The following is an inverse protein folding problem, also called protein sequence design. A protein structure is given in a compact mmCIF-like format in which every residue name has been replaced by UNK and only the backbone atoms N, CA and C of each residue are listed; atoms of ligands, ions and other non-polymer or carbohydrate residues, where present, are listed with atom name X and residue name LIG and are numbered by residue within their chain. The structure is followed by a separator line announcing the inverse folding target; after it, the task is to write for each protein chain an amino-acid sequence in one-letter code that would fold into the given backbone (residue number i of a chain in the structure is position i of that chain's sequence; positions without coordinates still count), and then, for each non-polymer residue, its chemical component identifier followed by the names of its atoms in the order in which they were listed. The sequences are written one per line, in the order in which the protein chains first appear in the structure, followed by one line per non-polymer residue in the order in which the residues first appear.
data_IF_266865133546
#
_entry.id   IF_266865133546
#
_cell.length_a   1.000
_cell.length_b   1.000
_cell.length_c   1.000
_cell.angle_alpha   90.00
_cell.angle_beta   90.00
_cell.angle_gamma   90.00
#
_symmetry.space_group_name_H-M   'P 1'
#
loop_
_entity.id
_entity.type
_entity.pdbx_description
1 polymer ?
#
# COMPACT_ATOMS: atom_id res chain seq x y z
N UNK A 1 -14.33 40.13 -46.17
CA UNK A 1 -14.43 41.90 -45.73
C UNK A 1 -15.36 42.58 -45.44
N UNK A 2 -16.20 43.15 -45.15
CA UNK A 2 -16.58 43.07 -43.24
C UNK A 2 -18.05 44.13 -43.32
N UNK A 3 -18.23 43.89 -41.88
CA UNK A 3 -19.45 44.64 -41.29
C UNK A 3 -20.45 43.96 -42.29
N UNK A 4 -21.47 44.13 -40.78
CA UNK A 4 -22.30 45.08 -39.85
C UNK A 4 -22.78 44.50 -38.60
N UNK A 5 -22.49 45.12 -37.86
CA UNK A 5 -23.26 45.61 -36.80
C UNK A 5 -24.55 45.07 -35.73
N UNK A 6 -24.40 44.30 -34.85
CA UNK A 6 -25.87 44.26 -34.10
C UNK A 6 -26.23 45.31 -33.36
N UNK A 7 -27.12 45.34 -33.72
CA UNK A 7 -28.39 46.73 -32.82
C UNK A 7 -28.98 45.93 -31.70
N UNK A 8 -29.29 45.99 -30.61
CA UNK A 8 -30.08 45.80 -29.59
C UNK A 8 -31.42 46.31 -29.95
N UNK A 9 -32.48 45.12 -29.05
CA UNK A 9 -33.61 45.69 -28.77
C UNK A 9 -34.14 44.58 -27.39
N UNK A 10 -34.67 45.16 -26.31
CA UNK A 10 -34.87 44.57 -25.01
C UNK A 10 -36.36 43.75 -25.48
N UNK A 11 -36.89 42.96 -24.74
CA UNK A 11 -38.13 42.69 -24.30
C UNK A 11 -38.31 42.20 -22.26
N UNK A 12 -39.12 43.15 -22.25
CA UNK A 12 -39.31 42.55 -20.32
C UNK A 12 -40.24 41.37 -20.40
N UNK A 13 -40.21 41.10 -19.27
CA UNK A 13 -41.28 39.91 -18.73
C UNK A 13 -41.39 39.69 -17.26
N UNK A 14 -42.11 40.63 -16.49
CA UNK A 14 -42.82 40.15 -15.71
C UNK A 14 -42.72 38.95 -14.58
N UNK A 15 -41.88 39.57 -13.48
CA UNK A 15 -41.35 39.45 -11.64
C UNK A 15 -42.88 38.67 -11.05
N UNK A 16 -42.60 37.25 -10.42
CA UNK A 16 -42.97 36.53 -9.74
C UNK A 16 -42.12 36.16 -8.39
N UNK A 17 -42.52 36.95 -7.43
CA UNK A 17 -42.48 36.68 -6.18
C UNK A 17 -42.46 35.47 -5.66
N UNK A 18 -40.75 35.11 -5.03
CA UNK A 18 -40.62 33.98 -4.41
C UNK A 18 -40.52 33.95 -3.34
N UNK A 19 -40.93 33.64 -2.11
CA UNK A 19 -40.65 34.19 -0.77
C UNK A 19 -39.20 33.94 -0.35
N UNK A 20 -38.58 34.53 0.83
CA UNK A 20 -37.69 34.50 1.17
C UNK A 20 -37.63 33.30 2.54
N UNK A 21 -37.46 32.24 2.53
CA UNK A 21 -37.34 31.35 3.04
C UNK A 21 -36.23 31.16 3.70
N UNK A 22 -36.22 31.22 5.05
CA UNK A 22 -35.03 31.53 6.29
C UNK A 22 -33.96 31.02 5.97
N UNK A 23 -32.81 31.81 6.17
CA UNK A 23 -31.05 31.30 6.33
C UNK A 23 -31.01 30.79 8.39
N UNK A 24 -31.33 29.69 8.50
CA UNK A 24 -30.99 28.65 9.43
C UNK A 24 -29.41 29.16 9.53
N UNK A 25 -28.58 29.81 10.28
CA UNK A 25 -27.76 30.03 10.56
C UNK A 25 -26.92 28.12 11.64
N UNK A 26 -26.78 27.31 10.63
CA UNK A 26 -25.77 26.00 11.23
C UNK A 26 -24.49 26.79 12.25
N UNK A 27 -24.95 26.76 13.86
CA UNK A 27 -24.15 27.06 14.27
C UNK A 27 -22.47 25.89 14.15
N UNK A 28 -21.79 26.03 13.98
CA UNK A 28 -20.36 25.17 13.90
C UNK A 28 -20.80 24.67 15.23
N UNK A 29 -20.10 23.03 15.09
CA UNK A 29 -20.16 22.72 16.36
C UNK A 29 -19.44 22.79 17.74
N UNK A 30 -19.15 22.65 19.24
CA UNK A 30 -18.68 22.86 19.70
C UNK A 30 -17.05 22.21 19.81
N UNK A 31 -15.76 23.05 20.04
CA UNK A 31 -14.76 21.66 19.93
C UNK A 31 -14.73 20.68 21.04
N UNK A 32 -14.70 19.27 20.33
CA UNK A 32 -14.64 18.01 20.99
C UNK A 32 -13.07 18.55 22.27
N UNK A 33 -13.24 18.54 23.42
CA UNK A 33 -12.31 17.88 23.97
C UNK A 33 -11.52 17.06 23.74
N UNK A 34 -9.69 17.60 23.37
CA UNK A 34 -9.14 16.49 23.14
C UNK A 34 -8.56 16.26 24.42
N UNK A 35 -8.02 14.88 24.57
CA UNK A 35 -7.69 13.97 25.99
C UNK A 35 -6.42 14.09 25.81
N UNK A 36 -5.93 14.94 27.44
CA UNK A 36 -4.58 14.37 27.81
C UNK A 36 -4.33 13.31 27.08
N UNK A 37 -3.23 13.13 26.22
CA UNK A 37 -2.70 11.95 26.24
C UNK A 37 -1.19 11.51 26.79
N UNK A 38 -1.63 10.89 27.90
CA UNK A 38 -0.31 10.46 29.18
C UNK A 38 0.81 9.84 27.98
N UNK A 39 1.69 10.55 27.91
CA UNK A 39 2.78 9.40 26.84
C UNK A 39 3.87 9.60 27.34
N UNK A 40 4.47 8.18 27.65
CA UNK A 40 5.71 7.86 28.08
C UNK A 40 7.25 8.34 27.16
N UNK A 41 8.59 8.89 27.49
CA UNK A 41 8.70 10.55 27.46
C UNK A 41 10.42 10.06 26.44
N UNK A 42 10.28 8.94 25.44
CA UNK A 42 11.20 9.30 24.76
C UNK A 42 11.44 9.27 23.04
N UNK A 43 10.17 9.34 23.08
CA UNK A 43 10.38 9.08 20.88
C UNK A 43 8.99 9.88 20.50
N UNK A 44 7.99 10.80 21.07
CA UNK A 44 6.93 11.24 21.06
C UNK A 44 7.33 12.79 20.84
N UNK A 45 8.23 13.12 21.13
CA UNK A 45 8.48 14.80 21.26
C UNK A 45 8.20 15.32 19.61
N UNK A 46 8.41 14.63 18.65
CA UNK A 46 8.35 14.63 17.29
C UNK A 46 6.92 14.73 16.34
N UNK A 47 6.33 13.40 16.93
CA UNK A 47 5.24 13.11 16.52
C UNK A 47 3.94 14.39 17.32
N UNK A 48 3.82 14.43 18.14
CA UNK A 48 3.55 15.50 19.19
C UNK A 48 3.34 16.81 18.23
N UNK A 49 4.42 17.44 17.92
CA UNK A 49 4.65 18.85 17.72
C UNK A 49 4.02 18.95 16.53
N UNK A 50 3.52 17.88 15.20
CA UNK A 50 2.73 17.73 14.00
C UNK A 50 1.34 17.92 14.29
N UNK A 51 1.12 17.28 15.52
CA UNK A 51 -0.75 17.13 15.42
C UNK A 51 -1.19 18.59 15.81
N UNK A 52 -0.31 18.97 16.28
CA UNK A 52 -0.44 20.50 16.97
C UNK A 52 -0.82 21.76 15.53
N UNK A 53 0.29 21.66 14.54
CA UNK A 53 0.43 22.43 13.62
C UNK A 53 -0.91 21.69 12.44
N UNK A 54 -1.28 20.84 12.20
CA UNK A 54 -2.16 20.44 11.59
C UNK A 54 -3.24 19.54 12.45
N UNK A 55 -4.40 20.54 13.04
CA UNK A 55 -5.16 19.56 13.71
C UNK A 55 -6.58 19.18 13.08
N UNK A 56 -7.01 19.58 11.89
CA UNK A 56 -7.93 19.37 11.31
C UNK A 56 -7.25 17.78 10.59
N UNK A 57 -6.14 17.35 10.22
CA UNK A 57 -5.82 16.12 9.61
C UNK A 57 -6.00 15.43 10.22
N UNK A 58 -5.31 15.57 12.18
CA UNK A 58 -5.36 14.91 12.99
C UNK A 58 -7.20 14.40 13.91
N UNK A 59 -8.15 15.35 13.40
CA UNK A 59 -9.20 15.14 13.91
C UNK A 59 -9.93 14.21 12.66
N UNK A 60 -9.58 14.63 11.06
CA UNK A 60 -10.40 13.40 10.40
C UNK A 60 -9.87 12.22 10.55
N UNK A 61 -8.50 11.77 10.80
CA UNK A 61 -7.72 10.30 11.43
C UNK A 61 -8.68 9.81 12.40
N UNK A 62 -8.89 10.85 13.65
CA UNK A 62 -9.30 10.13 14.59
C UNK A 62 -10.54 9.99 14.93
N UNK A 63 -11.43 10.83 13.95
CA UNK A 63 -12.54 10.24 13.69
C UNK A 63 -12.75 8.92 12.59
N UNK A 64 -11.73 8.66 11.89
CA UNK A 64 -12.37 7.83 10.95
C UNK A 64 -12.00 6.10 11.99
N UNK A 65 -10.97 6.42 12.80
CA UNK A 65 -10.49 5.31 14.24
C UNK A 65 -11.87 4.99 14.84
N UNK A 66 -12.27 6.18 15.83
CA UNK A 66 -13.00 6.38 16.35
C UNK A 66 -14.36 5.58 15.86
N UNK A 67 -14.79 5.98 13.96
CA UNK A 67 -16.25 5.23 13.64
C UNK A 67 -15.71 3.96 13.23
N UNK A 68 -14.59 2.91 13.46
CA UNK A 68 -14.61 2.05 13.19
C UNK A 68 -14.08 2.08 11.62
N UNK A 69 -14.05 2.95 10.70
CA UNK A 69 -13.74 2.94 9.48
C UNK A 69 -11.91 1.94 8.99
N UNK A 70 -10.62 2.26 10.00
CA UNK A 70 -9.95 2.09 9.41
C UNK A 70 -9.00 1.99 11.13
N UNK A 71 -8.20 1.10 11.22
CA UNK A 71 -7.99 0.69 12.73
C UNK A 71 -6.93 1.56 12.91
N UNK A 72 -6.01 1.76 12.31
CA UNK A 72 -5.01 3.25 12.25
C UNK A 72 -5.03 3.60 10.46
N UNK A 73 -3.84 4.82 10.21
CA UNK A 73 -3.41 5.71 9.66
C UNK A 73 -1.69 6.39 10.01
N UNK A 74 -1.25 6.83 8.53
CA UNK A 74 -0.47 7.21 8.44
C UNK A 74 -0.17 8.67 7.53
N UNK A 75 -0.69 9.53 7.84
CA UNK A 75 -0.46 10.63 6.86
C UNK A 75 0.66 11.30 6.77
N UNK A 76 1.38 11.61 5.84
CA UNK A 76 2.30 12.58 5.12
C UNK A 76 1.89 13.86 3.92
N UNK A 77 2.19 14.90 4.53
CA UNK A 77 1.83 15.97 3.32
C UNK A 77 3.11 16.78 3.51
N UNK A 78 3.41 17.84 2.26
CA UNK A 78 4.37 19.05 2.13
C UNK A 78 4.69 19.81 0.75
N UNK A 79 4.73 20.77 0.87
CA UNK A 79 4.71 21.82 -0.24
C UNK A 79 6.04 21.15 -1.65
N UNK A 80 5.85 21.60 -2.45
CA UNK A 80 6.84 21.07 -3.75
C UNK A 80 7.64 21.89 -3.67
N UNK A 81 8.83 21.51 -4.22
CA UNK A 81 9.99 21.90 -4.78
C UNK A 81 10.19 23.44 -5.47
N UNK A 82 9.88 24.34 -4.17
CA UNK A 82 9.69 25.88 -4.63
C UNK A 82 8.92 26.80 -3.54
N UNK A 83 9.03 26.23 -2.41
CA UNK A 83 7.59 26.97 -1.26
C UNK A 83 8.71 27.49 0.03
N UNK A 84 9.81 26.83 0.15
CA UNK A 84 10.80 27.03 0.92
C UNK A 84 11.29 25.55 1.71
N UNK A 85 11.69 25.76 3.03
CA UNK A 85 11.94 23.85 3.40
C UNK A 85 10.95 23.18 3.66
N UNK A 86 11.39 22.01 3.13
CA UNK A 86 10.00 20.91 3.12
C UNK A 86 9.51 20.47 4.24
N UNK A 87 8.12 20.44 4.72
CA UNK A 87 7.71 19.83 5.79
C UNK A 87 7.80 18.42 5.30
N UNK A 88 8.54 17.62 5.82
CA UNK A 88 8.46 16.07 6.18
C UNK A 88 7.73 15.83 7.08
N UNK A 89 5.78 16.82 7.12
CA UNK A 89 5.76 16.49 8.38
C UNK A 89 4.85 15.05 8.07
N UNK A 90 4.46 14.14 8.99
CA UNK A 90 3.72 13.02 9.43
C UNK A 90 3.15 12.84 10.45
N UNK A 91 1.82 12.21 10.76
CA UNK A 91 1.03 12.25 11.71
C UNK A 91 0.96 10.46 11.57
N UNK A 92 0.81 9.49 12.83
CA UNK A 92 0.78 8.09 12.77
C UNK A 92 -0.29 8.42 13.74
N UNK A 93 -1.68 7.42 13.79
CA UNK A 93 -2.43 7.54 14.56
C UNK A 93 -3.28 6.17 14.55
N UNK A 94 -3.55 5.22 15.75
CA UNK A 94 -4.23 3.78 15.93
C UNK A 94 -3.51 2.67 16.01
N UNK A 95 -3.87 1.62 15.37
CA UNK A 95 -2.98 0.38 15.58
C UNK A 95 -3.20 -0.50 14.36
N UNK A 96 -2.35 -1.67 14.49
CA UNK A 96 -2.49 -2.04 13.27
C UNK A 96 -3.65 -2.90 12.89
N UNK A 97 -4.39 -3.84 13.85
CA UNK A 97 -5.73 -4.09 13.27
C UNK A 97 -6.69 -3.62 14.63
N UNK A 98 -7.88 -3.90 14.69
CA UNK A 98 -8.94 -3.05 15.51
C UNK A 98 -8.61 -4.30 16.97
N UNK A 99 -8.89 -5.31 17.18
CA UNK A 99 -8.30 -5.89 18.06
C UNK A 99 -6.23 -5.71 18.48
N UNK A 100 -6.00 -5.25 17.93
CA UNK A 100 -4.57 -4.89 18.25
C UNK A 100 -4.21 -3.84 19.11
N UNK A 101 -3.32 -4.13 20.02
CA UNK A 101 -2.24 -2.95 21.14
C UNK A 101 -1.17 -2.18 20.13
N UNK A 102 -0.99 -2.85 19.04
CA UNK A 102 0.19 -2.47 18.82
C UNK A 102 -0.29 -1.68 17.31
N UNK A 103 0.78 0.10 17.86
CA UNK A 103 0.48 1.06 17.12
C UNK A 103 0.83 0.78 15.83
N UNK A 104 0.52 1.90 14.75
CA UNK A 104 1.51 2.15 13.46
C UNK A 104 2.28 3.13 13.93
N UNK A 105 2.92 3.57 13.16
CA UNK A 105 4.03 4.42 13.11
C UNK A 105 4.74 4.93 12.22
N UNK A 106 5.23 6.31 12.14
CA UNK A 106 5.39 6.95 10.46
C UNK A 106 6.21 6.24 9.66
N UNK A 107 6.94 5.53 10.20
CA UNK A 107 8.02 4.13 9.93
C UNK A 107 6.97 2.94 9.45
N UNK A 108 5.60 2.69 9.87
CA UNK A 108 4.95 1.35 8.94
C UNK A 108 4.82 1.42 7.42
N UNK A 109 5.07 0.07 7.09
CA UNK A 109 5.17 -0.68 5.62
C UNK A 109 4.39 -0.74 5.50
N UNK A 110 3.07 -0.36 4.22
CA UNK A 110 2.31 -0.96 3.91
C UNK A 110 2.24 -1.03 2.51
N UNK A 111 1.15 -2.14 2.07
CA UNK A 111 0.78 -3.00 0.88
C UNK A 111 0.30 -1.97 -0.26
N UNK A 112 0.84 -0.80 -0.97
CA UNK A 112 0.42 0.89 -1.41
C UNK A 112 -0.91 0.28 -2.74
N UNK A 113 -0.92 -1.22 -2.66
CA UNK A 113 -1.90 -1.58 -3.76
C UNK A 113 -1.73 -1.08 -5.07
N UNK A 114 -2.75 -0.02 -6.26
CA UNK A 114 -2.44 0.32 -7.14
C UNK A 114 -1.50 1.54 -7.50
N UNK A 115 -1.20 2.20 -6.10
CA UNK A 115 -0.34 2.96 -6.51
C UNK A 115 1.10 2.38 -6.98
N UNK A 116 1.72 1.08 -7.25
CA UNK A 116 2.71 0.48 -7.96
C UNK A 116 2.39 0.97 -9.21
N UNK A 117 1.54 1.41 -9.57
CA UNK A 117 1.52 1.93 -10.95
C UNK A 117 1.51 3.44 -11.39
N UNK A 118 1.94 4.31 -10.58
CA UNK A 118 1.84 4.94 -10.79
C UNK A 118 3.75 5.49 -10.02
N UNK A 119 3.79 4.70 -9.04
CA UNK A 119 5.13 4.71 -8.78
C UNK A 119 6.44 4.36 -9.14
N UNK A 120 5.90 2.60 -9.84
CA UNK A 120 6.55 1.39 -10.38
C UNK A 120 6.59 1.76 -11.97
N UNK A 121 5.27 2.03 -12.43
CA UNK A 121 4.91 1.34 -13.69
C UNK A 121 5.67 2.17 -15.01
N UNK A 122 4.64 3.70 -14.54
CA UNK A 122 4.47 4.64 -15.18
C UNK A 122 5.63 5.29 -15.43
N UNK A 123 6.57 5.66 -14.23
CA UNK A 123 7.74 6.02 -14.28
C UNK A 123 9.04 4.95 -15.18
N UNK A 124 9.01 4.07 -14.97
CA UNK A 124 9.62 3.23 -15.63
C UNK A 124 9.26 2.82 -17.38
N UNK A 125 7.98 2.93 -17.95
CA UNK A 125 8.13 3.73 -18.80
C UNK A 125 8.58 4.94 -19.83
N UNK A 126 8.41 6.26 -18.47
CA UNK A 126 9.04 7.38 -19.47
C UNK A 126 10.05 7.21 -19.18
N UNK A 127 10.87 6.84 -18.50
CA UNK A 127 12.48 6.58 -18.01
C UNK A 127 13.26 6.52 -19.59
N UNK A 128 12.36 4.92 -19.94
CA UNK A 128 12.59 3.91 -20.99
C UNK A 128 12.26 4.73 -22.18
N UNK A 129 11.00 5.67 -22.34
CA UNK A 129 10.90 6.39 -23.38
C UNK A 129 11.70 7.30 -23.80
N UNK A 130 12.02 8.31 -22.77
CA UNK A 130 13.30 9.30 -22.73
C UNK A 130 14.50 8.67 -23.45
N UNK A 131 15.09 7.40 -23.25
CA UNK A 131 16.16 6.96 -23.91
C UNK A 131 16.30 6.35 -25.17
N UNK A 132 14.53 6.69 -25.58
CA UNK A 132 13.81 5.62 -26.97
C UNK A 132 13.83 4.66 -27.02
N UNK A 133 14.12 3.71 -25.58
CA UNK A 133 13.89 2.15 -25.91
C UNK A 133 12.53 1.80 -26.23
N UNK A 134 10.89 2.66 -25.49
CA UNK A 134 10.28 2.61 -25.79
C UNK A 134 9.72 3.85 -26.95
N UNK A 135 8.56 3.67 -27.74
CA UNK A 135 7.56 4.43 -28.46
C UNK A 135 6.16 4.31 -28.00
N UNK A 136 5.56 5.54 -27.34
CA UNK A 136 4.28 5.33 -26.33
C UNK A 136 2.84 5.16 -27.95
N UNK A 137 3.46 6.05 -29.05
CA UNK A 137 2.47 5.28 -29.64
C UNK A 137 2.53 4.35 -30.82
N UNK A 138 3.83 2.97 -30.33
CA UNK A 138 3.93 2.19 -31.08
C UNK A 138 2.91 1.09 -30.65
N UNK A 139 2.71 -0.04 -31.23
CA UNK A 139 2.36 -1.02 -31.17
C UNK A 139 2.83 -2.06 -29.79
N UNK A 140 2.40 -2.65 -29.01
CA UNK A 140 3.00 -3.33 -28.09
C UNK A 140 2.99 -4.40 -28.53
N UNK A 141 3.20 -5.04 -29.55
CA UNK A 141 3.60 -6.21 -30.31
C UNK A 141 4.94 -6.06 -30.63
N UNK A 142 5.61 -4.76 -30.63
CA UNK A 142 6.65 -4.47 -31.03
C UNK A 142 7.41 -5.22 -30.40
N UNK A 143 7.17 -4.88 -29.04
CA UNK A 143 8.19 -5.29 -27.89
C UNK A 143 7.91 -6.80 -27.36
N UNK A 144 6.56 -7.06 -27.17
CA UNK A 144 5.93 -8.33 -26.91
C UNK A 144 5.19 -9.23 -28.08
N UNK A 145 5.97 -9.86 -29.02
CA UNK A 145 5.06 -10.64 -30.01
C UNK A 145 3.76 -11.41 -29.81
N UNK A 146 3.71 -11.97 -28.80
CA UNK A 146 2.98 -12.81 -28.33
C UNK A 146 1.48 -12.18 -28.02
N UNK A 147 1.80 -10.87 -27.35
CA UNK A 147 0.58 -10.19 -27.46
C UNK A 147 -0.03 -9.78 -28.57
N UNK A 148 0.22 -10.11 -29.50
CA UNK A 148 -0.43 -9.32 -31.32
C UNK A 148 -1.68 -10.31 -31.35
N UNK A 149 -2.16 -11.37 -30.30
CA UNK A 149 -2.99 -12.83 -30.41
C UNK A 149 -4.22 -12.37 -30.22
N UNK A 150 -5.32 -12.37 -31.02
CA UNK A 150 -6.64 -12.29 -30.55
C UNK A 150 -7.23 -10.80 -30.88
N UNK A 151 -6.98 -9.96 -31.95
CA UNK A 151 -7.51 -8.87 -32.46
C UNK A 151 -6.29 -7.53 -31.28
N UNK A 152 -5.60 -8.05 -30.87
CA UNK A 152 -4.62 -6.78 -30.20
C UNK A 152 -3.12 -6.09 -30.52
N UNK A 153 -2.96 -6.91 -31.88
CA UNK A 153 -1.47 -6.40 -32.40
C UNK A 153 -1.41 -5.06 -33.11
N UNK A 154 -2.34 -3.96 -32.74
CA UNK A 154 -2.47 -2.71 -32.92
C UNK A 154 -2.66 -1.87 -31.93
N UNK A 155 -2.54 -2.62 -30.81
CA UNK A 155 -2.84 -1.70 -29.23
C UNK A 155 -1.38 -1.29 -29.28
N UNK A 156 -1.52 0.43 -28.51
CA UNK A 156 -0.36 0.90 -28.30
C UNK A 156 0.07 0.93 -26.90
N UNK A 157 1.17 1.22 -26.77
CA UNK A 157 1.66 1.48 -25.25
C UNK A 157 0.69 2.72 -24.41
N UNK A 158 0.51 3.50 -25.20
CA UNK A 158 -0.68 4.76 -24.65
C UNK A 158 -1.65 4.02 -23.98
N UNK A 159 -2.03 3.27 -25.22
CA UNK A 159 -3.38 2.54 -24.84
C UNK A 159 -3.34 1.93 -24.04
N UNK A 160 -2.42 1.04 -23.68
CA UNK A 160 -2.36 0.45 -21.92
C UNK A 160 -2.19 1.03 -20.83
N UNK A 161 -1.44 2.31 -20.85
CA UNK A 161 -0.84 3.26 -19.87
C UNK A 161 -2.07 3.96 -19.34
N UNK A 162 -2.95 4.19 -20.21
CA UNK A 162 -4.56 4.96 -20.23
C UNK A 162 -5.48 4.50 -19.98
N UNK A 163 -5.52 2.86 -19.82
CA UNK A 163 -6.44 2.22 -19.69
C UNK A 163 -7.55 2.12 -21.04
N UNK A 164 -7.42 2.47 -22.12
CA UNK A 164 -7.82 2.69 -23.36
C UNK A 164 -7.76 1.54 -24.27
N UNK A 165 -6.74 0.43 -24.38
CA UNK A 165 -6.91 -0.49 -24.82
C UNK A 165 -8.27 -1.51 -25.01
N UNK A 166 -9.42 -1.44 -24.52
CA UNK A 166 -10.40 -2.16 -24.62
C UNK A 166 -10.42 -3.57 -23.41
N UNK A 167 -9.32 -3.74 -22.91
CA UNK A 167 -8.80 -4.72 -22.01
C UNK A 167 -9.44 -4.67 -21.05
N UNK A 168 -10.39 -5.99 -20.29
CA UNK A 168 -10.93 -5.64 -19.08
C UNK A 168 -10.63 -7.03 -18.66
N UNK A 169 -11.10 -6.61 -17.26
CA UNK A 169 -10.23 -7.67 -16.38
C UNK A 169 -11.20 -9.28 -16.64
N UNK A 170 -10.19 -10.27 -16.48
CA UNK A 170 -10.51 -11.27 -16.68
C UNK A 170 -10.06 -11.81 -15.50
N UNK A 171 -10.54 -11.78 -14.25
CA UNK A 171 -10.37 -12.88 -13.48
C UNK A 171 -10.74 -14.20 -14.15
N UNK A 172 -9.56 -14.71 -14.62
CA UNK A 172 -9.54 -16.55 -14.65
C UNK A 172 -9.20 -16.70 -12.87
N UNK A 173 -10.54 -16.59 -11.73
CA UNK A 173 -10.75 -17.62 -10.89
C UNK A 173 -10.17 -18.81 -11.21
N UNK A 174 -8.79 -19.73 -11.80
CA UNK A 174 -8.44 -20.75 -11.35
C UNK A 174 -8.63 -21.14 -10.03
N UNK A 175 -9.82 -21.92 -10.35
CA UNK A 175 -10.47 -22.76 -8.69
C UNK A 175 -9.48 -23.17 -7.96
N UNK A 176 -8.40 -24.09 -9.10
CA UNK A 176 -7.62 -24.95 -8.45
C UNK A 176 -6.47 -23.41 -7.94
N UNK A 177 -6.20 -22.73 -8.11
CA UNK A 177 -5.29 -21.84 -7.94
C UNK A 177 -5.56 -21.72 -6.27
N UNK A 178 -7.04 -21.26 -5.86
CA UNK A 178 -7.64 -21.49 -4.27
C UNK A 178 -8.68 -22.07 -4.37
N UNK A 179 -8.72 -23.32 -3.85
CA UNK A 179 -9.32 -24.29 -3.67
C UNK A 179 -9.56 -24.05 -2.37
N UNK A 180 -10.93 -24.25 -1.89
CA UNK A 180 -12.12 -23.64 -1.16
C UNK A 180 -11.35 -23.48 0.13
N UNK A 181 -11.01 -22.50 0.54
CA UNK A 181 -10.37 -22.43 2.05
C UNK A 181 -11.99 -22.23 2.60
N UNK A 182 -11.95 -23.43 3.29
CA UNK A 182 -13.03 -23.19 4.88
C UNK A 182 -12.87 -22.29 5.39
N UNK A 183 -13.33 -21.01 5.61
CA UNK A 183 -13.31 -19.75 6.25
C UNK A 183 -13.27 -20.85 7.79
N UNK A 184 -12.32 -21.01 8.25
CA UNK A 184 -11.89 -21.05 10.07
C UNK A 184 -12.29 -19.65 10.23
N UNK A 185 -13.48 -19.27 11.15
CA UNK A 185 -13.72 -18.37 12.06
C UNK A 185 -12.08 -18.02 12.71
N UNK A 186 -11.53 -17.25 12.75
CA UNK A 186 -10.57 -16.90 13.57
C UNK A 186 -11.55 -16.41 14.85
N UNK A 187 -11.96 -17.26 16.18
CA UNK A 187 -12.12 -17.35 16.90
C UNK A 187 -10.98 -16.45 17.70
N UNK A 188 -11.06 -15.09 17.98
CA UNK A 188 -9.76 -14.58 18.93
C UNK A 188 -9.79 -15.16 20.20
N UNK A 189 -8.93 -16.17 20.30
CA UNK A 189 -8.78 -16.43 21.98
C UNK A 189 -7.68 -15.21 22.18
N UNK A 190 -8.63 -15.08 23.55
CA UNK A 190 -7.75 -13.89 24.34
C UNK A 190 -6.24 -14.01 24.92
N UNK A 191 -5.15 -13.64 24.07
CA UNK A 191 -3.80 -13.54 24.83
C UNK A 191 -4.05 -14.31 26.43
N UNK A 192 -2.82 -14.77 26.61
CA UNK A 192 -3.00 -15.25 27.85
C UNK A 192 -2.64 -13.99 28.78
N UNK A 193 -3.50 -14.17 29.69
CA UNK A 193 -3.52 -12.93 30.62
C UNK A 193 -2.21 -12.67 30.97
N UNK A 194 -1.11 -11.42 30.60
CA UNK A 194 0.08 -11.16 31.32
C UNK A 194 0.05 -11.09 32.90
N UNK A 195 0.01 -11.67 33.62
CA UNK A 195 0.37 -11.61 35.18
C UNK A 195 0.74 -10.45 35.39
N UNK A 196 0.29 -8.90 35.73
CA UNK A 196 0.71 -8.46 36.32
C UNK A 196 0.35 -8.58 37.78
N UNK A 197 1.82 -9.02 38.46
CA UNK A 197 1.97 -8.82 40.14
C UNK A 197 1.83 -7.40 40.71
N UNK A 198 0.81 -7.06 40.90
CA UNK A 198 0.53 -6.24 41.79
C UNK A 198 1.08 -5.50 42.89
N UNK A 199 2.07 -4.39 42.90
CA UNK A 199 2.25 -3.79 43.72
C UNK A 199 1.18 -3.30 44.61
N UNK A 200 1.02 -3.81 45.91
CA UNK A 200 -0.10 -3.33 47.03
C UNK A 200 0.38 -3.39 48.80
N UNK A 201 1.28 -2.86 49.53
CA UNK A 201 1.83 -2.91 50.94
C UNK A 201 1.41 -4.24 51.65
N UNK A 202 2.23 -4.48 52.44
CA UNK A 202 2.61 -3.53 53.94
C UNK A 202 3.76 -4.77 54.56
N UNK A 203 4.26 -4.21 55.90
CA UNK A 203 4.47 -4.45 57.04
C UNK A 203 5.68 -5.73 56.79
N UNK A 204 6.94 -5.66 57.41
CA UNK A 204 7.47 -6.34 58.54
C UNK A 204 8.96 -6.85 57.84
N UNK A 205 10.21 -6.12 59.17
CA UNK A 205 11.25 -7.07 58.87
C UNK A 205 11.50 -8.34 58.60
N UNK A 206 12.67 -8.53 58.16
CA UNK A 206 14.02 -8.68 58.70
C UNK A 206 15.45 -8.68 57.83
N UNK A 207 16.72 -8.27 57.82
CA UNK A 207 17.59 -8.49 57.00
C UNK A 207 18.33 -9.71 58.06
N UNK A 208 20.11 -10.07 57.64
CA UNK A 208 20.54 -9.87 56.47
C UNK A 208 21.37 -11.19 56.66
N UNK A 209 22.05 -10.92 55.05
CA UNK A 209 23.68 -11.40 54.85
C UNK A 209 24.13 -11.76 53.44
N UNK A 210 24.73 -11.03 52.93
CA UNK A 210 25.99 -10.52 52.71
C UNK A 210 26.77 -11.92 51.71
N UNK A 211 27.84 -11.25 51.17
CA UNK A 211 28.95 -11.84 50.17
C UNK A 211 28.62 -12.18 48.57
N UNK A 212 28.93 -12.09 47.78
CA UNK A 212 30.54 -11.50 47.06
C UNK A 212 31.17 -10.72 45.85
N UNK A 213 31.22 -9.65 45.24
CA UNK A 213 31.77 -9.51 44.19
C UNK A 213 33.01 -10.65 43.67
N UNK A 214 32.48 -10.54 41.94
CA UNK A 214 33.27 -11.08 41.30
C UNK A 214 33.32 -10.81 39.58
N UNK A 215 34.42 -9.33 38.93
CA UNK A 215 34.70 -9.40 37.60
C UNK A 215 35.15 -10.33 36.79
N UNK A 216 35.27 -10.76 35.81
CA UNK A 216 36.26 -10.36 34.31
C UNK A 216 34.92 -10.26 33.26
N UNK A 217 35.83 -9.53 32.04
CA UNK A 217 35.24 -9.69 30.78
C UNK A 217 35.94 -10.60 29.55
N UNK A 218 36.69 -10.40 28.95
CA UNK A 218 35.52 -10.96 27.90
C UNK A 218 36.19 -11.92 26.88
N UNK A 219 35.32 -13.37 26.17
CA UNK A 219 35.68 -14.14 24.97
C UNK A 219 34.81 -14.03 23.65
N UNK A 220 35.48 -13.93 22.90
CA UNK A 220 35.63 -14.10 21.55
C UNK A 220 35.27 -15.26 21.19
N UNK A 221 34.56 -16.40 20.60
CA UNK A 221 34.94 -17.85 19.72
C UNK A 221 33.83 -18.12 18.73
N UNK A 222 33.94 -18.26 17.70
CA UNK A 222 33.40 -18.90 17.02
C UNK A 222 33.31 -19.96 16.94
N UNK A 223 31.70 -20.72 16.73
CA UNK A 223 31.44 -21.92 15.97
C UNK A 223 29.83 -22.05 15.77
N UNK A 224 29.27 -22.17 14.79
CA UNK A 224 28.79 -23.40 13.75
C UNK A 224 28.01 -24.77 15.25
N UNK A 225 26.83 -24.75 14.05
CA UNK A 225 25.56 -25.80 14.54
C UNK A 225 24.92 -25.65 15.95
N UNK A 226 23.54 -25.32 15.66
CA UNK A 226 22.82 -26.65 15.38
C UNK A 226 21.07 -26.30 15.29
N UNK A 227 20.15 -26.72 14.62
CA UNK A 227 19.14 -26.85 14.81
C UNK A 227 18.42 -26.85 16.14
N UNK A 228 17.57 -25.96 16.63
CA UNK A 228 16.67 -26.12 17.95
C UNK A 228 15.32 -25.70 17.56
N UNK A 229 14.64 -26.69 17.17
CA UNK A 229 13.53 -26.84 17.20
C UNK A 229 12.57 -25.96 18.35
N UNK A 230 12.08 -24.49 17.68
CA UNK A 230 11.15 -24.02 18.38
C UNK A 230 9.94 -24.45 17.84
N UNK A 231 9.34 -25.36 17.95
CA UNK A 231 7.83 -25.59 18.00
C UNK A 231 6.42 -24.35 17.86
N UNK A 232 6.45 -23.41 16.59
CA UNK A 232 5.84 -22.96 16.17
C UNK A 232 4.20 -23.29 16.24
N UNK A 233 3.46 -23.00 16.99
CA UNK A 233 1.72 -23.42 16.71
C UNK A 233 1.83 -22.66 15.36
N UNK A 234 1.67 -24.36 14.60
CA UNK A 234 1.34 -23.85 13.04
C UNK A 234 -0.54 -23.99 12.92
N UNK A 235 -1.07 -22.78 13.52
CA UNK A 235 -2.65 -23.11 13.06
C UNK A 235 -3.05 -21.62 12.06
N UNK A 236 -1.99 -20.81 11.26
CA UNK A 236 -2.65 -19.71 10.71
C UNK A 236 -1.91 -19.46 9.71
N UNK A 237 -1.46 -20.82 8.73
CA UNK A 237 -0.79 -20.75 7.26
C UNK A 237 -2.14 -21.34 6.50
N UNK A 238 -3.06 -20.05 5.41
CA UNK A 238 -3.79 -20.79 4.82
C UNK A 238 -3.04 -21.54 3.79
N UNK A 239 -3.96 -21.64 2.64
CA UNK A 239 -2.83 -22.78 1.79
C UNK A 239 -1.70 -22.05 1.03
N UNK A 240 -0.29 -23.09 0.96
CA UNK A 240 0.70 -22.35 0.05
C UNK A 240 0.55 -21.89 -0.97
N UNK A 241 0.53 -21.12 -2.08
CA UNK A 241 0.85 -20.94 -3.36
C UNK A 241 1.05 -22.07 -3.72
N UNK A 242 0.39 -22.52 -4.78
CA UNK A 242 0.77 -23.79 -6.15
C UNK A 242 1.27 -23.18 -6.40
N UNK A 243 2.69 -24.16 -7.01
CA UNK A 243 4.00 -23.47 -7.39
C UNK A 243 3.89 -22.06 -8.62
N UNK A 244 4.51 -21.12 -7.97
CA UNK A 244 4.85 -19.55 -8.14
C UNK A 244 4.98 -19.68 -9.38
N UNK A 245 5.60 -20.29 -10.22
CA UNK A 245 6.30 -20.61 -12.00
C UNK A 245 5.15 -20.92 -12.37
N UNK A 246 4.43 -21.94 -12.25
CA UNK A 246 3.08 -22.55 -12.75
C UNK A 246 2.06 -21.50 -12.71
N UNK A 247 1.61 -20.76 -11.77
CA UNK A 247 0.46 -19.63 -11.52
C UNK A 247 1.16 -18.49 -12.15
N UNK A 248 2.27 -18.11 -12.09
CA UNK A 248 2.90 -16.79 -13.34
C UNK A 248 2.56 -16.82 -14.79
N UNK A 249 2.76 -18.13 -14.87
CA UNK A 249 2.77 -18.81 -16.61
C UNK A 249 0.98 -19.32 -16.80
N UNK A 250 0.29 -19.21 -16.25
CA UNK A 250 -1.17 -19.60 -15.83
C UNK A 250 -1.89 -18.23 -16.75
N UNK A 251 -1.42 -17.13 -15.53
CA UNK A 251 -1.81 -15.73 -15.52
C UNK A 251 -1.63 -14.86 -16.32
N UNK A 252 -0.10 -15.11 -17.20
CA UNK A 252 0.47 -14.29 -18.51
C UNK A 252 -0.06 -15.34 -19.68
N UNK A 253 -0.35 -16.46 -19.61
CA UNK A 253 -0.87 -17.43 -21.10
C UNK A 253 -2.26 -17.36 -20.98
N UNK A 254 -3.15 -16.42 -19.96
CA UNK A 254 -4.65 -15.65 -19.91
C UNK A 254 -4.72 -14.18 -20.74
N UNK A 255 -3.66 -13.47 -19.56
CA UNK A 255 -3.35 -12.05 -20.06
C UNK A 255 -3.24 -12.45 -21.82
N UNK A 256 -2.37 -12.78 -22.36
CA UNK A 256 -1.98 -12.71 -23.88
C UNK A 256 -3.01 -13.35 -24.57
N UNK A 257 -4.01 -13.93 -24.22
CA UNK A 257 -4.86 -14.19 -25.13
C UNK A 257 -6.25 -13.28 -24.56
N UNK A 258 -6.62 -12.83 -23.48
CA UNK A 258 -7.35 -11.79 -23.66
C UNK A 258 -8.13 -11.00 -24.69
N UNK A 259 -8.62 -11.18 -24.95
CA UNK A 259 -9.29 -10.22 -26.58
C UNK A 259 -9.64 -8.67 -25.93
N UNK A 260 -9.57 -8.11 -26.61
CA UNK A 260 -10.31 -6.16 -26.96
C UNK A 260 -12.14 -6.70 -26.23
N UNK A 261 -12.87 -5.87 -25.48
CA UNK A 261 -13.90 -6.55 -25.30
C UNK A 261 -14.61 -4.94 -25.40
N UNK A 262 -14.20 -4.11 -25.70
CA UNK A 262 -14.92 -2.93 -26.80
C UNK A 262 -13.82 -2.59 -27.32
N UNK A 263 -14.08 -1.28 -28.32
CA UNK A 263 -12.95 -0.69 -29.64
C UNK A 263 -11.87 0.21 -28.77
N UNK A 264 -11.02 0.08 -29.20
CA UNK A 264 -9.96 0.15 -28.51
C UNK A 264 -9.81 1.87 -28.29
N UNK A 265 -9.60 2.95 -27.73
CA UNK A 265 -9.46 4.57 -27.99
C UNK A 265 -10.98 4.92 -27.59
N UNK A 266 -12.03 4.33 -27.37
CA UNK A 266 -13.44 4.86 -27.29
C UNK A 266 -13.81 5.18 -25.75
N UNK A 267 -13.37 4.67 -24.59
CA UNK A 267 -12.99 4.94 -23.38
C UNK A 267 -12.02 4.27 -22.74
N UNK A 268 -12.19 4.67 -21.41
CA UNK A 268 -11.02 4.53 -20.48
C UNK A 268 -12.13 3.41 -19.03
N UNK A 269 -11.50 2.50 -19.38
CA UNK A 269 -12.25 1.30 -18.32
C UNK A 269 -10.80 0.78 -17.49
N UNK A 270 -10.62 0.98 -16.26
CA UNK A 270 -9.17 0.39 -15.58
C UNK A 270 -9.38 -0.90 -15.87
N UNK A 271 -7.70 -1.08 -15.79
CA UNK A 271 -7.60 -2.77 -16.23
C UNK A 271 -6.03 -3.21 -15.92
N UNK A 272 -6.24 -4.09 -14.70
CA UNK A 272 -4.56 -4.65 -14.54
C UNK A 272 -4.07 -5.14 -15.52
N UNK A 273 -4.28 -6.06 -16.30
CA UNK A 273 -4.13 -6.74 -17.33
C UNK A 273 -3.22 -5.77 -18.22
N UNK A 274 -3.50 -4.74 -18.52
CA UNK A 274 -2.80 -3.58 -19.37
C UNK A 274 -1.57 -3.29 -18.71
N UNK A 275 -0.95 -3.18 -17.39
CA UNK A 275 -0.27 -2.91 -16.53
C UNK A 275 0.45 -3.96 -15.98
N UNK A 276 0.03 -4.96 -16.48
CA UNK A 276 0.87 -6.37 -16.46
C UNK A 276 1.92 -6.52 -17.78
N UNK A 277 0.89 -6.63 -18.76
CA UNK A 277 1.43 -6.29 -19.98
C UNK A 277 2.81 -5.36 -20.14
N UNK A 278 2.41 -4.03 -19.83
CA UNK A 278 3.79 -3.08 -19.77
C UNK A 278 5.05 -3.48 -18.83
N UNK A 279 4.48 -3.87 -17.13
CA UNK A 279 5.99 -4.40 -16.67
C UNK A 279 6.13 -5.84 -17.77
N UNK A 280 6.22 -6.45 -18.73
CA UNK A 280 6.83 -7.32 -19.41
C UNK A 280 7.84 -6.62 -20.35
N UNK A 281 6.69 -5.24 -20.74
CA UNK A 281 7.64 -4.57 -21.90
C UNK A 281 9.16 -3.57 -21.27
N UNK A 282 8.56 -3.07 -19.93
CA UNK A 282 9.86 -2.82 -19.52
C UNK A 282 10.90 -3.83 -19.34
N UNK A 283 10.29 -5.18 -18.90
CA UNK A 283 11.32 -5.98 -18.55
C UNK A 283 12.39 -6.46 -19.76
N UNK A 284 11.81 -6.37 -21.24
CA UNK A 284 12.50 -6.81 -22.69
C UNK A 284 12.98 -5.73 -22.83
N UNK A 285 12.36 -4.49 -22.59
CA UNK A 285 13.57 -3.45 -23.06
C UNK A 285 14.58 -2.63 -22.02
N UNK A 286 14.46 -2.90 -21.48
CA UNK A 286 15.89 -2.62 -20.12
C UNK A 286 16.68 -4.35 -19.90
N UNK A 287 15.95 -5.39 -20.16
CA UNK A 287 17.08 -6.34 -19.89
C UNK A 287 17.19 -6.64 -18.46
N UNK A 288 16.28 -5.79 -17.85
CA UNK A 288 16.10 -5.69 -15.96
C UNK A 288 14.85 -6.51 -15.51
N UNK A 289 14.91 -7.55 -14.20
CA UNK A 289 13.71 -7.60 -13.65
C UNK A 289 12.85 -6.36 -13.86
N UNK A 290 11.81 -6.55 -13.42
CA UNK A 290 11.14 -5.29 -13.08
C UNK A 290 11.43 -4.14 -11.52
N UNK A 291 11.38 -5.45 -10.79
CA UNK A 291 11.56 -5.23 -9.28
C UNK A 291 13.12 -4.58 -9.40
N UNK A 292 13.73 -4.76 -10.38
CA UNK A 292 15.18 -4.74 -10.25
C UNK A 292 15.44 -3.02 -10.80
N UNK A 293 14.90 -3.20 -12.09
CA UNK A 293 14.93 -1.47 -12.57
C UNK A 293 13.96 -0.49 -11.64
N UNK A 294 12.87 -0.92 -11.16
CA UNK A 294 12.42 0.11 -10.42
C UNK A 294 13.36 0.58 -9.41
N UNK A 295 14.00 -0.03 -8.45
CA UNK A 295 14.66 -0.16 -7.52
C UNK A 295 15.89 0.94 -7.49
N UNK A 296 16.57 0.26 -8.74
CA UNK A 296 17.43 0.79 -9.48
C UNK A 296 17.47 2.31 -9.77
N UNK A 297 16.41 2.67 -10.77
CA UNK A 297 16.07 3.77 -11.36
C UNK A 297 15.19 4.53 -11.04
N UNK A 298 14.77 4.26 -10.25
CA UNK A 298 13.87 4.74 -9.82
C UNK A 298 13.97 4.86 -7.99
N UNK A 299 13.63 4.02 -7.38
CA UNK A 299 13.82 4.32 -5.98
C UNK A 299 14.87 4.76 -5.07
N UNK A 300 16.37 3.97 -5.70
CA UNK A 300 17.46 4.21 -5.01
C UNK A 300 17.97 5.92 -5.08
N UNK A 301 17.79 6.56 -6.27
CA UNK A 301 18.19 7.59 -7.00
C UNK A 301 16.89 8.94 -6.13
N UNK A 302 15.94 8.10 -6.04
CA UNK A 302 14.59 9.20 -5.06
C UNK A 302 15.21 8.83 -3.38
N UNK A 303 16.12 7.95 -2.85
CA UNK A 303 16.12 8.03 -1.44
C UNK A 303 14.89 7.15 -0.81
N UNK A 304 14.09 6.61 -2.09
CA UNK A 304 13.28 5.70 -1.13
C UNK A 304 12.92 4.16 -0.90
N UNK A 305 14.09 4.60 0.33
CA UNK A 305 14.68 3.03 1.04
C UNK A 305 14.02 2.37 1.47
N UNK A 306 12.82 2.20 1.62
CA UNK A 306 11.89 1.40 2.12
C UNK A 306 10.96 0.96 1.42
N UNK A 307 11.15 1.26 -0.04
CA UNK A 307 9.96 1.25 -1.08
C UNK A 307 10.69 0.24 -1.81
N UNK A 308 9.58 -1.44 -1.85
CA UNK A 308 10.47 -2.47 -2.79
C UNK A 308 9.23 -3.26 -2.83
N UNK A 309 9.21 -3.95 -3.70
CA UNK A 309 8.27 -5.41 -4.45
C UNK A 309 8.58 -6.48 -3.25
N UNK A 310 7.45 -6.79 -2.55
CA UNK A 310 7.56 -7.64 -1.65
C UNK A 310 7.24 -9.13 -2.84
N UNK A 311 8.12 -9.46 -2.88
CA UNK A 311 7.77 -11.43 -3.60
C UNK A 311 6.87 -12.16 -2.56
N UNK A 312 6.18 -13.25 -2.85
CA UNK A 312 5.61 -13.87 -1.67
C UNK A 312 6.76 -15.28 -1.26
N UNK A 313 6.73 -15.63 -0.56
CA UNK A 313 7.75 -17.04 -0.29
C UNK A 313 6.52 -17.48 0.58
N UNK A 314 6.84 -19.01 0.28
CA UNK A 314 5.84 -20.04 0.68
C UNK A 314 5.95 -19.91 2.26
N UNK A 315 4.49 -19.99 2.89
CA UNK A 315 4.37 -20.18 4.82
C UNK A 315 4.80 -19.21 4.95
N UNK A 316 3.62 -18.33 5.01
CA UNK A 316 4.43 -16.83 5.80
C UNK A 316 2.67 -16.58 6.50
N UNK A 317 2.88 -16.66 7.73
CA UNK A 317 2.31 -16.08 9.14
C UNK A 317 2.80 -15.03 9.39
N UNK A 318 2.17 -14.32 10.63
CA UNK A 318 2.56 -12.73 11.00
C UNK A 318 3.83 -12.95 10.53
N UNK A 319 4.82 -11.18 10.60
CA UNK A 319 6.33 -11.56 10.94
C UNK A 319 6.19 -11.60 12.38
N UNK A 320 7.15 -12.50 12.70
CA UNK A 320 7.51 -12.36 14.09
C UNK A 320 7.48 -11.10 15.34
N UNK A 321 7.01 -11.00 16.37
CA UNK A 321 6.86 -9.72 16.75
C UNK A 321 8.03 -8.66 17.08
N UNK A 322 9.51 -8.94 16.81
CA UNK A 322 10.22 -7.86 16.72
C UNK A 322 10.28 -7.41 15.29
N UNK A 323 10.02 -7.30 14.59
CA UNK A 323 9.64 -6.77 13.16
C UNK A 323 8.88 -6.53 12.77
N UNK A 324 7.47 -6.03 13.75
CA UNK A 324 6.09 -5.45 13.17
C UNK A 324 7.04 -4.05 12.55
N UNK A 325 6.88 -3.85 11.74
CA UNK A 325 6.54 -2.97 10.64
C UNK A 325 5.82 -3.01 10.12
N UNK A 326 5.39 -4.00 8.87
CA UNK A 326 4.59 -4.42 8.13
C UNK A 326 2.85 -4.20 8.51
N UNK A 327 2.11 -3.13 7.92
CA UNK A 327 0.87 -2.93 8.68
C UNK A 327 -0.12 -4.65 7.87
N UNK A 328 -0.91 -4.94 8.35
CA UNK A 328 -1.92 -6.20 7.81
C UNK A 328 -2.79 -5.56 6.71
N UNK A 329 -3.16 -5.86 5.46
CA UNK A 329 -3.84 -4.91 4.73
C UNK A 329 -5.55 -5.62 4.78
N UNK A 330 -5.95 -6.62 4.57
CA UNK A 330 -7.05 -7.64 5.08
C UNK A 330 -7.18 -8.75 5.41
N UNK A 331 -8.62 -8.93 5.41
CA UNK A 331 -8.81 -10.73 5.79
C UNK A 331 -9.16 -11.13 4.13
N UNK A 332 -8.62 -11.66 3.67
CA UNK A 332 -8.65 -12.88 2.71
C UNK A 332 -9.45 -13.79 2.95
N UNK A 333 -10.48 -13.88 2.24
CA UNK A 333 -11.20 -14.91 2.19
C UNK A 333 -10.60 -16.11 1.16
N UNK A 334 -10.29 -15.96 0.17
CA UNK A 334 -9.80 -17.07 -0.70
C UNK A 334 -8.89 -17.81 0.21
N UNK A 335 -7.76 -16.89 0.49
CA UNK A 335 -6.74 -17.25 1.23
C UNK A 335 -6.56 -18.17 2.74
N UNK A 336 -7.67 -17.47 3.17
CA UNK A 336 -8.48 -17.66 4.43
C UNK A 336 -8.15 -17.45 5.91
N UNK A 337 -7.34 -15.90 5.59
CA UNK A 337 -6.44 -15.60 6.88
C UNK A 337 -6.68 -14.13 6.31
N UNK A 338 -5.99 -13.39 7.71
CA UNK A 338 -5.15 -12.00 7.31
C UNK A 338 -4.19 -11.74 6.83
N UNK A 339 -3.75 -10.72 5.96
CA UNK A 339 -3.25 -10.74 4.90
C UNK A 339 -2.00 -9.86 5.69
N UNK A 340 -1.02 -10.41 5.85
CA UNK A 340 0.12 -9.90 6.94
C UNK A 340 1.50 -9.77 6.38
N UNK A 341 1.94 -8.64 5.04
CA UNK A 341 2.90 -8.65 4.62
C UNK A 341 3.17 -9.35 3.42
N UNK A 342 2.09 -10.09 2.93
CA UNK A 342 1.65 -10.26 1.68
C UNK A 342 0.98 -9.24 0.44
N UNK A 343 1.13 -9.40 -0.73
CA UNK A 343 0.11 -8.46 -1.69
C UNK A 343 -0.96 -8.97 -1.50
N UNK A 344 -1.85 -7.92 -1.63
CA UNK A 344 -3.43 -7.92 -1.03
C UNK A 344 -3.98 -8.70 -2.64
N UNK A 345 -3.81 -8.01 -3.66
CA UNK A 345 -3.94 -8.62 -4.89
C UNK A 345 -3.17 -10.12 -5.62
N UNK A 346 -4.44 -10.38 -5.97
CA UNK A 346 -5.08 -11.61 -6.12
C UNK A 346 -4.09 -12.11 -7.19
N UNK A 347 -4.06 -11.56 -7.92
CA UNK A 347 -3.04 -11.99 -9.46
C UNK A 347 -1.67 -11.52 -9.19
N UNK A 348 -1.49 -10.16 -8.31
CA UNK A 348 0.26 -10.52 -8.29
C UNK A 348 0.37 -11.24 -7.48
N UNK A 349 -0.26 -11.56 -6.70
CA UNK A 349 0.33 -12.80 -5.60
C UNK A 349 0.33 -14.06 -6.53
N UNK A 350 -0.49 -14.22 -7.43
CA UNK A 350 -0.21 -15.73 -8.17
C UNK A 350 0.85 -15.57 -9.22
N UNK A 351 1.71 -14.31 -9.21
CA UNK A 351 2.66 -13.91 -10.29
C UNK A 351 3.68 -13.76 -9.29
N UNK A 352 3.84 -14.75 -7.86
CA UNK A 352 5.19 -14.59 -7.14
C UNK A 352 5.42 -12.65 -6.87
N UNK A 353 4.19 -11.94 -6.48
CA UNK A 353 4.22 -10.87 -5.58
C UNK A 353 5.00 -9.45 -6.56
N UNK A 354 5.15 -10.17 -7.76
CA UNK A 354 5.65 -8.73 -8.44
C UNK A 354 5.06 -8.59 -10.30
N UNK A 355 4.75 -7.53 -10.61
CA UNK A 355 3.62 -7.22 -11.18
C UNK A 355 3.67 -5.70 -11.93
N UNK A 356 3.29 -4.94 -12.89
CA UNK A 356 3.31 -4.21 -13.23
C UNK A 356 1.74 -3.35 -12.21
N UNK A 357 1.29 -4.17 -11.66
CA UNK A 357 -0.62 -3.44 -11.64
C UNK A 357 -0.65 -3.13 -10.20
N UNK A 358 0.46 -4.31 -9.27
CA UNK A 358 0.16 -4.07 -7.44
C UNK A 358 1.71 -4.86 -7.43
N UNK A 359 1.88 -5.02 -6.07
CA UNK A 359 3.00 -5.75 -5.16
C UNK A 359 4.02 -4.93 -4.56
N UNK A 360 3.80 -3.56 -4.96
CA UNK A 360 4.53 -2.62 -3.99
C UNK A 360 4.39 -2.44 -2.61
N UNK A 361 5.43 -2.42 -1.65
CA UNK A 361 5.20 -1.95 -0.44
C UNK A 361 6.36 -0.34 -0.53
N UNK A 362 5.32 0.37 0.82
CA UNK A 362 6.22 1.73 0.97
C UNK A 362 5.51 2.85 2.36
N UNK A 363 6.28 3.15 2.49
CA UNK A 363 6.03 4.35 3.73
C UNK A 363 5.45 5.26 3.34
N UNK A 364 4.84 5.88 4.18
CA UNK A 364 4.24 7.59 3.68
C UNK A 364 5.38 8.15 3.67
N UNK A 365 6.72 8.29 4.27
CA UNK A 365 7.59 9.18 3.62
C UNK A 365 8.20 8.84 2.42
N UNK A 366 8.35 7.68 1.75
CA UNK A 366 8.65 7.28 0.23
C UNK A 366 7.95 7.78 -0.28
N UNK A 367 6.92 7.33 -0.53
CA UNK A 367 5.73 8.16 -0.89
C UNK A 367 5.12 9.74 -1.29
N UNK A 368 5.83 10.12 -0.29
CA UNK A 368 6.34 11.70 -0.40
C UNK A 368 7.47 12.15 -0.75
N UNK A 369 8.47 11.51 -0.82
CA UNK A 369 9.59 11.66 -1.72
C UNK A 369 9.31 11.73 -3.11
N UNK A 370 8.24 10.09 -3.21
CA UNK A 370 8.05 10.25 -5.05
C UNK A 370 7.23 11.58 -5.19
N UNK A 371 6.43 11.36 -4.28
CA UNK A 371 5.63 12.60 -5.11
C UNK A 371 6.03 14.05 -4.79
N UNK A 372 7.12 14.78 -4.41
CA UNK A 372 8.06 15.72 -4.77
C UNK A 372 8.90 15.72 -5.90
N UNK A 373 9.32 14.46 -6.25
CA UNK A 373 10.59 14.50 -7.62
C UNK A 373 8.90 14.73 -8.80
#
# INVERSE_FOLDING_TARGET
EGGVQHAAASRHGQGQGYETQHTEQLESPPPVPVPNVSVTERETTREVSYASEHPYVAEVLWQGIAKQAFPGAVAAWGMGAGAGEPSDARLALGTMTFESSLPVTADSLWDVASLTKAMATVPAVMLLHEEGAISLDAPVAKYVPEFAANGKGALTVRQLLTHTAGLKECFTADPAAFPEAKVTKLSAEPAPALLCSDAGGDGGHSTPSEQQAGQSQPERAADVGTDGDAATDASDTGPPLPDPEATRKRVLDSVMKAPPRYPPGHRSVYSDLSMIVIGIVIERCSGMSLERFCRERIFDPLGMLDTHFRKVKAGHGPPPAPSIRVVPTEVDTRRGRLLWGEVHDPTCYLMGGVAGHAGLFSTAADVGKFAKA
#
